data_IF_205839591966
#
_entry.id   IF_205839591966
#
_cell.length_a   1.000
_cell.length_b   1.000
_cell.length_c   1.000
_cell.angle_alpha   90.00
_cell.angle_beta   90.00
_cell.angle_gamma   90.00
#
_symmetry.space_group_name_H-M   'P 1'
#
loop_
_entity.id
_entity.type
_entity.pdbx_description
1 polymer ?
#
# COMPACT_ATOMS: atom_id res chain seq x y z
N UNK A 1 5.76 9.42 11.87
CA UNK A 1 6.34 8.12 12.22
C UNK A 1 6.96 7.82 10.75
N UNK A 2 7.91 7.13 10.56
CA UNK A 2 8.39 6.86 9.16
C UNK A 2 8.13 5.32 8.86
N UNK A 3 8.23 4.27 10.01
CA UNK A 3 7.32 3.14 10.20
C UNK A 3 6.66 2.88 10.62
N UNK A 4 5.57 1.72 10.25
CA UNK A 4 4.46 0.88 10.99
C UNK A 4 4.87 -0.22 10.83
N UNK A 5 5.17 -1.45 11.53
CA UNK A 5 4.98 -2.74 11.88
C UNK A 5 4.44 -3.86 12.60
N UNK A 6 3.13 -2.97 13.04
CA UNK A 6 2.36 -3.71 13.88
C UNK A 6 1.43 -4.82 12.81
N UNK A 7 0.94 -5.75 13.52
CA UNK A 7 0.57 -7.54 13.34
C UNK A 7 1.88 -7.88 12.19
N UNK A 8 2.56 -7.56 11.95
CA UNK A 8 3.87 -8.28 10.64
C UNK A 8 3.97 -9.79 11.01
N UNK A 9 4.27 -10.06 10.02
CA UNK A 9 4.56 -11.56 9.85
C UNK A 9 5.90 -11.91 10.22
N UNK A 10 6.06 -12.70 11.39
CA UNK A 10 7.39 -13.08 11.60
C UNK A 10 8.12 -11.82 13.05
N UNK A 11 7.87 -12.05 13.90
CA UNK A 11 8.55 -10.81 14.86
C UNK A 11 9.80 -11.78 15.55
N UNK A 12 10.66 -12.06 14.30
CA UNK A 12 11.87 -12.85 14.44
C UNK A 12 13.04 -12.67 14.51
N UNK A 13 13.54 -12.18 12.46
CA UNK A 13 14.35 -11.94 12.43
C UNK A 13 14.30 -11.33 10.75
N UNK A 14 14.35 -9.78 11.31
CA UNK A 14 14.66 -8.79 9.87
C UNK A 14 15.90 -8.90 9.53
N UNK A 15 15.56 -9.70 8.48
CA UNK A 15 16.76 -9.64 7.44
C UNK A 15 17.79 -8.59 6.88
N UNK A 16 18.80 -8.61 7.27
CA UNK A 16 19.48 -6.85 6.78
C UNK A 16 19.03 -6.13 6.16
N UNK A 17 18.66 -4.99 6.01
CA UNK A 17 17.89 -4.44 4.82
C UNK A 17 16.85 -4.63 3.74
N UNK A 18 15.63 -5.31 4.64
CA UNK A 18 14.69 -5.76 4.54
C UNK A 18 13.45 -5.43 5.59
N UNK A 19 12.43 -4.62 5.20
CA UNK A 19 11.21 -4.77 6.11
C UNK A 19 10.55 -6.12 6.41
N UNK A 20 9.80 -6.18 7.86
CA UNK A 20 9.34 -7.31 7.90
C UNK A 20 8.18 -6.59 7.30
N UNK A 21 7.73 -8.29 6.62
CA UNK A 21 6.14 -8.71 5.46
C UNK A 21 5.19 -8.10 6.41
N UNK A 22 4.42 -7.58 5.73
CA UNK A 22 3.25 -6.83 6.12
C UNK A 22 3.01 -5.85 7.08
N UNK A 23 4.78 -5.17 6.75
CA UNK A 23 4.92 -3.80 7.35
C UNK A 23 4.89 -2.82 6.22
N UNK A 24 4.83 -1.74 6.40
CA UNK A 24 4.53 -0.27 5.70
C UNK A 24 6.31 0.78 6.28
N UNK A 25 6.34 1.50 4.77
CA UNK A 25 7.42 2.21 5.38
C UNK A 25 6.79 4.02 4.64
N UNK A 26 7.13 5.01 5.07
CA UNK A 26 6.94 6.67 4.86
C UNK A 26 7.48 7.21 3.68
N UNK A 27 8.17 7.54 2.59
CA UNK A 27 8.83 8.35 2.23
C UNK A 27 8.54 9.72 1.72
N UNK A 28 9.53 10.57 1.48
CA UNK A 28 8.72 11.86 0.42
C UNK A 28 8.41 11.14 -1.13
N UNK A 29 7.95 12.05 -2.21
CA UNK A 29 7.26 12.04 -3.29
C UNK A 29 8.18 12.30 -4.58
N UNK A 30 9.34 13.02 -4.04
CA UNK A 30 10.12 13.47 -5.26
C UNK A 30 9.58 14.42 -6.11
N UNK A 31 9.27 14.31 -7.08
CA UNK A 31 8.63 15.58 -7.96
C UNK A 31 7.03 15.64 -8.26
N UNK A 32 6.47 14.27 -7.73
CA UNK A 32 5.24 14.36 -7.31
C UNK A 32 4.73 14.87 -6.27
N UNK A 33 5.47 15.40 -5.53
CA UNK A 33 5.10 16.56 -4.40
C UNK A 33 4.61 17.97 -5.16
N UNK A 34 5.23 17.99 -6.30
CA UNK A 34 4.11 19.44 -7.30
C UNK A 34 2.92 19.22 -7.76
N UNK A 35 2.73 17.87 -7.77
CA UNK A 35 1.28 18.14 -8.14
C UNK A 35 0.36 17.53 -7.18
N UNK A 36 0.63 17.50 -6.37
CA UNK A 36 -0.07 17.66 -4.33
C UNK A 36 0.18 15.94 -4.15
N UNK A 37 0.79 15.19 -4.47
CA UNK A 37 1.17 13.84 -3.98
C UNK A 37 2.15 14.21 -3.25
N UNK A 38 2.33 13.91 -1.57
CA UNK A 38 2.62 14.78 -1.15
C UNK A 38 3.44 13.26 -0.09
N UNK A 39 3.57 12.41 -0.07
CA UNK A 39 4.00 11.02 0.18
C UNK A 39 3.43 10.11 -0.50
N UNK A 40 4.65 9.19 0.21
CA UNK A 40 4.46 7.69 -1.02
C UNK A 40 4.70 6.42 0.62
N UNK A 41 3.70 5.72 0.30
CA UNK A 41 3.80 4.80 1.33
C UNK A 41 4.55 3.17 1.27
N UNK A 42 4.82 2.49 1.26
CA UNK A 42 5.58 1.39 1.00
C UNK A 42 4.74 0.13 1.17
N UNK A 43 4.04 -0.33 0.82
CA UNK A 43 3.38 -1.68 1.42
C UNK A 43 4.10 -2.62 1.24
N UNK A 44 4.71 -3.35 2.57
CA UNK A 44 5.53 -4.57 2.18
C UNK A 44 4.96 -5.65 2.34
N UNK A 45 4.55 -6.26 0.94
CA UNK A 45 3.73 -7.41 1.16
C UNK A 45 4.24 -8.70 1.36
N UNK A 46 5.64 -8.82 0.20
CA UNK A 46 6.70 -9.45 0.12
C UNK A 46 7.95 -9.26 -0.61
N UNK A 47 9.11 -10.13 -0.71
CA UNK A 47 10.23 -10.29 -1.22
C UNK A 47 9.98 -10.25 -2.90
N UNK A 48 10.82 -9.62 -3.15
CA UNK A 48 11.68 -9.26 -4.69
C UNK A 48 12.68 -10.59 -4.82
N UNK A 49 13.35 -10.79 -3.99
CA UNK A 49 14.73 -11.30 -4.32
C UNK A 49 14.85 -12.87 -4.11
N UNK A 50 14.19 -13.10 -2.77
CA UNK A 50 14.01 -14.00 -2.32
C UNK A 50 12.66 -14.66 -2.51
N UNK A 51 12.44 -16.05 -2.90
CA UNK A 51 11.30 -17.13 -3.04
C UNK A 51 11.10 -17.83 -2.05
N UNK A 52 10.13 -18.74 -2.25
CA UNK A 52 8.94 -19.28 -1.12
C UNK A 52 8.10 -18.62 -0.30
N UNK A 53 7.38 -19.60 0.27
CA UNK A 53 5.95 -19.46 1.26
C UNK A 53 6.98 -17.96 2.37
N UNK A 54 7.70 -18.10 2.81
CA UNK A 54 8.61 -16.95 4.01
C UNK A 54 8.20 -15.98 3.33
N UNK A 55 8.53 -15.52 2.29
CA UNK A 55 9.25 -14.23 1.66
C UNK A 55 8.26 -13.98 0.69
N UNK A 56 7.14 -14.77 0.18
CA UNK A 56 6.29 -14.54 -1.20
C UNK A 56 4.97 -13.71 -0.09
N UNK A 57 4.12 -12.98 -1.21
CA UNK A 57 3.21 -12.23 -0.42
C UNK A 57 2.05 -13.26 0.08
N UNK A 58 1.47 -13.31 1.27
CA UNK A 58 0.32 -13.96 1.06
C UNK A 58 -1.19 -13.53 1.63
N UNK A 59 -1.62 -13.60 2.33
CA UNK A 59 -3.19 -12.49 2.18
C UNK A 59 -3.04 -11.92 3.75
N UNK A 60 -2.70 -12.35 4.38
CA UNK A 60 -2.00 -11.49 5.78
C UNK A 60 -1.28 -11.28 5.29
N UNK A 61 -0.33 -11.01 5.00
CA UNK A 61 1.02 -9.64 4.32
C UNK A 61 0.04 -9.00 3.93
N UNK A 62 -0.77 -9.13 2.87
CA UNK A 62 -1.42 -7.77 2.30
C UNK A 62 -2.52 -7.37 2.72
N UNK A 63 -3.25 -7.90 3.82
CA UNK A 63 -4.08 -6.99 4.91
C UNK A 63 -3.36 -6.05 5.60
N UNK A 64 -2.23 -6.67 6.28
CA UNK A 64 -1.33 -6.12 7.33
C UNK A 64 -0.52 -5.13 6.67
N UNK A 65 -0.14 -5.30 5.42
CA UNK A 65 0.29 -3.82 5.15
C UNK A 65 -0.15 -2.91 4.31
N UNK A 66 -1.21 -3.41 4.08
CA UNK A 66 -3.17 -2.11 3.86
C UNK A 66 -2.80 -1.09 5.18
N UNK A 67 -3.22 -2.35 6.57
CA UNK A 67 -3.64 -1.32 7.34
C UNK A 67 -2.19 -0.63 8.19
N UNK A 68 -1.05 -1.06 8.18
CA UNK A 68 0.13 -0.57 8.60
C UNK A 68 0.19 0.93 7.62
N UNK A 69 -0.26 0.92 6.35
CA UNK A 69 -0.56 2.11 5.19
C UNK A 69 -0.86 3.30 5.71
N UNK A 70 -2.53 2.88 6.31
CA UNK A 70 -3.50 3.52 6.13
C UNK A 70 -3.12 4.61 7.89
N UNK A 71 -2.65 3.36 9.10
CA UNK A 71 -2.00 3.92 10.29
C UNK A 71 -1.01 4.81 9.96
N UNK A 72 -0.08 4.58 8.66
CA UNK A 72 1.14 5.49 8.58
C UNK A 72 0.49 6.72 8.09
N UNK A 73 -0.25 6.91 7.25
CA UNK A 73 -0.77 7.97 6.64
C UNK A 73 -1.75 9.08 7.84
N UNK A 74 -2.62 8.50 9.04
CA UNK A 74 -2.91 8.93 9.82
C UNK A 74 -1.78 9.83 10.81
N UNK A 75 -1.14 8.88 11.10
CA UNK A 75 0.26 9.17 11.84
C UNK A 75 0.78 10.64 11.38
N UNK A 76 0.87 10.81 10.28
CA UNK A 76 1.95 11.61 9.34
C UNK A 76 0.44 13.08 8.85
N UNK A 77 -0.81 12.50 9.83
CA UNK A 77 -1.60 13.90 9.80
C UNK A 77 -1.78 13.89 8.00
N UNK A 78 -1.88 12.60 6.90
CA UNK A 78 -2.59 12.83 6.18
C UNK A 78 -3.96 12.94 5.93
N UNK A 79 -4.98 13.53 5.17
CA UNK A 79 -5.92 13.64 4.90
C UNK A 79 -6.65 12.47 4.61
N UNK A 80 -6.27 12.21 3.35
CA UNK A 80 -6.25 11.15 2.39
C UNK A 80 -5.55 9.96 1.96
N UNK A 81 -6.13 9.25 1.84
CA UNK A 81 -4.61 7.90 1.22
C UNK A 81 -5.31 6.93 -0.24
N UNK A 82 -4.58 7.19 -0.50
CA UNK A 82 -5.07 5.93 -2.21
C UNK A 82 -4.54 4.72 -2.38
N UNK A 83 -5.39 3.52 -2.12
CA UNK A 83 -4.56 2.02 -1.71
C UNK A 83 -4.86 1.37 -3.18
N UNK A 84 -3.80 0.96 -4.07
CA UNK A 84 -3.96 0.06 -5.17
C UNK A 84 -4.58 -1.59 -4.82
N UNK A 85 -4.81 -1.99 -5.99
CA UNK A 85 -5.25 -3.59 -5.69
C UNK A 85 -3.63 -4.22 -5.61
N UNK A 86 -3.27 -4.50 -3.98
CA UNK A 86 -1.87 -4.80 -4.04
C UNK A 86 -2.44 -6.44 -3.89
N UNK A 87 -1.26 -6.79 -4.60
CA UNK A 87 -1.33 -8.26 -4.55
C UNK A 87 -2.01 -8.95 -5.77
N UNK A 88 -2.85 -7.99 -6.79
CA UNK A 88 -3.99 -8.18 -7.76
C UNK A 88 -3.52 -8.82 -8.79
N UNK A 89 -1.73 -8.63 -9.04
CA UNK A 89 -1.13 -8.68 -10.48
C UNK A 89 -0.67 -10.45 -10.24
N UNK A 90 0.82 -10.42 -10.68
CA UNK A 90 1.13 -11.90 -11.08
C UNK A 90 1.09 -12.83 -9.32
N UNK A 91 0.98 -11.96 -8.27
CA UNK A 91 0.47 -12.40 -6.92
C UNK A 91 -0.98 -13.10 -6.40
N UNK A 92 -1.81 -12.88 -7.59
CA UNK A 92 -3.37 -13.11 -7.01
C UNK A 92 -3.04 -14.91 -7.40
N UNK A 93 -2.67 -15.36 -8.07
CA UNK A 93 -2.98 -16.96 -8.35
C UNK A 93 -2.05 -17.69 -7.58
N UNK A 94 -0.96 -16.81 -6.42
CA UNK A 94 -0.49 -17.18 -5.25
C UNK A 94 -1.17 -17.46 -4.10
N UNK A 95 -2.14 -15.99 -4.37
CA UNK A 95 -2.69 -15.77 -2.81
C UNK A 95 -3.72 -17.22 -2.96
N UNK A 96 -4.12 -16.95 -3.97
CA UNK A 96 -5.33 -18.27 -3.91
C UNK A 96 -6.56 -17.98 -3.31
N UNK A 97 -7.20 -16.78 -3.69
CA UNK A 97 -8.27 -15.60 -3.88
C UNK A 97 -9.23 -15.36 -4.61
N UNK A 98 -10.51 -15.06 -5.27
CA UNK A 98 -10.51 -14.40 -6.05
C UNK A 98 -10.13 -12.77 -5.85
N UNK A 99 -10.23 -11.98 -7.45
CA UNK A 99 -9.77 -10.60 -6.98
C UNK A 99 -10.61 -9.68 -6.67
N UNK A 100 -12.00 -10.09 -6.55
CA UNK A 100 -12.78 -9.15 -5.50
C UNK A 100 -12.54 -9.72 -4.05
N UNK A 101 -12.26 -10.68 -3.65
CA UNK A 101 -12.24 -10.98 -2.24
C UNK A 101 -11.34 -10.57 -1.83
N UNK A 102 -10.27 -10.40 -2.81
CA UNK A 102 -8.50 -10.03 -2.38
C UNK A 102 -8.77 -8.12 -2.52
N UNK A 103 -9.90 -7.25 -3.20
CA UNK A 103 -10.27 -5.74 -2.93
C UNK A 103 -10.84 -5.95 -1.82
N UNK A 104 -12.29 -6.83 -1.41
CA UNK A 104 -12.54 -6.79 -0.12
C UNK A 104 -11.61 -6.93 1.26
N UNK A 105 -10.38 -7.50 0.80
CA UNK A 105 -9.94 -7.72 2.42
C UNK A 105 -8.87 -6.51 2.37
N UNK A 106 -8.72 -6.07 1.36
CA UNK A 106 -8.18 -4.69 1.49
C UNK A 106 -8.69 -3.34 1.98
N UNK A 107 -10.63 -3.34 1.67
CA UNK A 107 -10.90 -2.28 2.19
C UNK A 107 -11.08 -2.77 3.88
N UNK A 108 -11.29 -4.18 4.31
CA UNK A 108 -11.70 -4.40 5.23
C UNK A 108 -10.28 -3.86 6.19
N UNK A 109 -8.96 -4.41 5.94
CA UNK A 109 -7.88 -4.21 6.84
C UNK A 109 -7.57 -2.49 6.34
N UNK A 110 -8.03 -1.60 5.15
CA UNK A 110 -7.77 -0.24 5.58
C UNK A 110 -9.21 0.29 6.48
N UNK A 111 -10.18 -0.35 6.52
CA UNK A 111 -11.19 0.21 7.50
C UNK A 111 -10.97 -0.44 9.02
N UNK A 112 -10.64 -1.26 9.11
CA UNK A 112 -9.91 -1.51 10.46
C UNK A 112 -8.68 -0.54 11.17
N UNK A 113 -8.05 -0.16 10.44
CA UNK A 113 -6.75 0.83 10.81
C UNK A 113 -7.48 2.38 10.55
N UNK A 114 -8.25 2.60 9.73
CA UNK A 114 -8.73 3.93 9.52
C UNK A 114 -9.67 4.67 11.37
N UNK A 115 -8.96 6.13 11.53
CA UNK A 115 -9.87 6.82 12.70
C UNK A 115 -10.38 7.68 11.97
N UNK A 116 -9.75 8.67 11.05
CA UNK A 116 -10.55 9.89 10.36
C UNK A 116 -10.36 10.29 8.92
N UNK A 117 -9.46 9.19 8.38
CA UNK A 117 -8.65 9.50 7.21
C UNK A 117 -9.41 9.01 5.92
N UNK A 118 -9.58 9.80 4.75
CA UNK A 118 -10.36 9.56 3.70
C UNK A 118 -9.50 8.22 3.09
N UNK A 119 -10.52 7.26 2.95
CA UNK A 119 -9.91 6.02 1.93
C UNK A 119 -9.87 6.48 0.55
N UNK A 120 -9.00 6.53 -0.34
CA UNK A 120 -9.52 5.81 -1.82
C UNK A 120 -8.85 4.37 -1.78
N UNK A 121 -9.53 3.73 -2.98
CA UNK A 121 -8.90 2.54 -3.66
C UNK A 121 -9.24 3.15 -5.13
N UNK A 122 -8.04 2.86 -5.78
CA UNK A 122 -7.85 2.57 -7.25
C UNK A 122 -7.20 1.35 -8.06
N UNK A 123 -8.29 1.30 -9.22
CA UNK A 123 -8.05 0.12 -9.99
C UNK A 123 -7.31 0.75 -11.64
N UNK A 124 -6.27 0.47 -11.76
CA UNK A 124 -5.83 0.73 -13.02
C UNK A 124 -6.38 0.50 -14.57
N UNK A 125 -6.68 -1.10 -14.52
CA UNK A 125 -7.40 -1.48 -15.16
C UNK A 125 -9.32 -1.81 -14.87
N UNK A 126 -10.08 -2.29 -15.88
CA UNK A 126 -11.11 -2.85 -15.73
C UNK A 126 -11.55 -3.39 -14.59
N UNK A 127 -10.87 -4.70 -14.80
CA UNK A 127 -10.94 -5.82 -13.72
C UNK A 127 -10.80 -5.34 -12.16
N UNK A 128 -9.77 -4.20 -11.56
CA UNK A 128 -9.41 -3.97 -10.66
C UNK A 128 -10.30 -3.22 -10.07
N UNK A 129 -10.75 -2.36 -11.22
CA UNK A 129 -11.78 -1.06 -10.81
C UNK A 129 -13.43 -1.88 -9.96
N UNK A 130 -13.92 -2.76 -11.27
CA UNK A 130 -14.75 -3.62 -11.31
C UNK A 130 -14.55 -4.27 -9.89
N UNK A 131 -13.45 -4.95 -9.25
CA UNK A 131 -13.57 -5.93 -7.83
C UNK A 131 -13.55 -4.98 -6.81
N UNK A 132 -12.65 -3.98 -7.01
CA UNK A 132 -13.30 -2.46 -5.58
C UNK A 132 -14.67 -2.16 -5.95
N UNK A 133 -14.94 -1.76 -6.62
CA UNK A 133 -16.95 -1.74 -6.96
C UNK A 133 -17.19 -2.72 -5.96
N UNK A 134 -17.47 -4.21 -6.52
CA UNK A 134 -18.15 -5.39 -6.34
C UNK A 134 -17.97 -5.44 -4.59
N UNK A 135 -16.76 -5.32 -4.07
CA UNK A 135 -16.43 -5.62 -2.85
C UNK A 135 -16.93 -4.49 -2.17
N UNK A 136 -17.15 -3.24 -2.41
CA UNK A 136 -17.38 -2.06 -1.21
C UNK A 136 -18.94 -2.29 -1.53
N UNK A 137 -19.78 -3.05 -2.35
CA UNK A 137 -21.17 -2.14 -2.32
C UNK A 137 -21.73 -3.65 -1.73
N UNK A 138 -20.50 -5.08 -1.47
CA UNK A 138 -20.51 -5.67 -0.47
C UNK A 138 -20.86 -5.43 0.64
N UNK A 139 -19.70 -4.71 1.37
CA UNK A 139 -19.67 -4.84 2.48
C UNK A 139 -20.31 -3.41 2.74
N UNK A 140 -20.76 -2.83 2.10
CA UNK A 140 -22.08 -1.50 2.05
C UNK A 140 -23.08 -2.20 2.68
N UNK A 141 -23.55 -3.41 2.26
CA UNK A 141 -24.53 -4.46 2.63
C UNK A 141 -24.74 -4.86 3.97
N UNK A 142 -23.97 -5.16 4.66
CA UNK A 142 -23.05 -5.44 5.84
C UNK A 142 -22.49 -4.46 7.25
N UNK A 143 -22.20 -3.34 6.62
CA UNK A 143 -21.30 -2.58 7.59
C UNK A 143 -21.84 -1.34 6.83
N UNK A 144 -22.40 -0.94 8.23
CA UNK A 144 -22.60 1.00 8.66
C UNK A 144 -21.13 1.80 8.14
N UNK A 145 -20.71 2.37 6.90
CA UNK A 145 -19.54 3.06 6.54
C UNK A 145 -20.16 4.76 6.89
N UNK A 146 -19.41 5.69 7.23
CA UNK A 146 -19.43 7.17 7.03
C UNK A 146 -19.65 7.91 6.11
N UNK A 147 -20.56 8.47 5.55
CA UNK A 147 -20.76 8.85 4.24
C UNK A 147 -19.33 9.49 3.93
N UNK A 148 -18.93 9.61 2.74
CA UNK A 148 -17.48 10.28 1.74
C UNK A 148 -16.32 9.72 2.59
N UNK A 149 -16.56 8.62 3.15
CA UNK A 149 -15.13 8.21 4.03
C UNK A 149 -14.39 7.49 3.15
N UNK A 150 -15.07 6.71 1.87
CA UNK A 150 -14.70 6.16 1.15
C UNK A 150 -14.54 6.61 -0.31
N UNK A 151 -13.82 6.39 -1.53
CA UNK A 151 -14.08 6.41 -3.02
C UNK A 151 -13.29 5.16 -3.91
N UNK A 152 -13.91 4.65 -4.54
CA UNK A 152 -13.39 4.15 -5.16
C UNK A 152 -13.28 4.84 -7.24
N UNK A 153 -12.02 4.94 -7.50
CA UNK A 153 -11.57 5.45 -8.69
C UNK A 153 -11.27 4.48 -9.52
N UNK A 154 -10.83 4.65 -11.17
CA UNK A 154 -10.52 4.32 -12.21
C UNK A 154 -9.85 5.23 -13.01
N UNK A 155 -8.31 4.49 -12.88
CA UNK A 155 -7.05 5.53 -13.41
C UNK A 155 -6.14 5.20 -13.00
N UNK A 156 -5.00 6.21 -13.47
CA UNK A 156 -3.40 6.24 -12.68
C UNK A 156 -3.59 7.13 -11.29
N UNK A 157 -2.76 5.94 -10.31
CA UNK A 157 -2.65 6.14 -9.03
C UNK A 157 -1.56 7.35 -8.83
N UNK A 158 -0.61 8.08 -10.28
CA UNK A 158 -0.18 9.37 -10.31
C UNK A 158 -0.67 10.70 -10.53
N UNK A 159 -2.31 10.05 -10.97
CA UNK A 159 -3.01 11.46 -11.16
C UNK A 159 -3.82 12.51 -9.81
N UNK A 160 -3.50 12.96 -9.42
CA UNK A 160 -3.72 13.82 -8.32
C UNK A 160 -4.84 14.46 -8.86
N UNK A 161 -4.82 15.24 -9.84
CA UNK A 161 -6.00 16.22 -9.85
C UNK A 161 -7.35 15.36 -10.33
N UNK A 162 -7.49 14.03 -10.42
CA UNK A 162 -8.54 13.23 -10.18
C UNK A 162 -9.13 12.54 -9.08
N UNK A 163 -7.94 12.34 -8.16
CA UNK A 163 -8.24 11.47 -6.99
C UNK A 163 -8.27 12.15 -5.77
N UNK A 164 -7.44 13.53 -5.93
CA UNK A 164 -7.05 14.13 -4.83
C UNK A 164 -6.46 13.89 -3.60
N UNK A 165 -6.00 12.49 -3.53
CA UNK A 165 -5.34 12.33 -2.20
C UNK A 165 -3.72 12.66 -1.82
N UNK A 166 -3.41 13.01 -0.73
CA UNK A 166 -2.06 13.68 -0.35
C UNK A 166 -1.06 12.34 -0.19
N UNK A 167 -1.67 11.42 0.03
CA UNK A 167 -0.28 10.12 0.39
C UNK A 167 -0.99 9.30 -0.76
N UNK A 168 0.07 8.10 -1.22
CA UNK A 168 -0.56 7.33 -2.34
C UNK A 168 -0.02 5.62 -2.01
N UNK A 169 -0.18 4.77 -1.90
CA UNK A 169 0.10 3.24 -1.58
C UNK A 169 1.12 2.98 -2.59
N UNK A 170 2.01 2.57 -2.48
CA UNK A 170 2.55 1.77 -3.79
C UNK A 170 2.91 -0.16 -3.02
N UNK A 171 2.61 -0.54 -4.08
CA UNK A 171 2.73 -2.23 -3.93
C UNK A 171 4.48 -2.79 -3.70
N UNK A 172 4.50 -2.41 -2.56
CA UNK A 172 6.38 -2.69 -2.53
C UNK A 172 6.79 -4.17 -2.09
N UNK A 173 7.86 -4.43 -2.54
CA UNK A 173 8.61 -5.52 -1.63
C UNK A 173 9.15 -5.33 -0.45
N UNK A 174 9.55 -5.99 0.14
CA UNK A 174 10.58 -5.99 1.19
C UNK A 174 11.78 -5.09 1.80
N UNK A 175 12.36 -5.27 0.29
CA UNK A 175 13.50 -4.32 0.22
C UNK A 175 13.07 -2.58 -0.46
N UNK A 176 11.91 -2.70 -0.08
CA UNK A 176 11.98 -1.24 -0.59
C UNK A 176 12.78 -0.82 -2.33
N UNK A 177 12.08 -1.79 -3.10
CA UNK A 177 13.07 -1.50 -4.21
C UNK A 177 11.85 -1.57 -5.33
N UNK A 178 12.03 -0.10 -5.98
CA UNK A 178 10.93 0.00 -7.58
C UNK A 178 11.13 -1.05 -8.06
N UNK A 179 10.24 -1.88 -8.49
CA UNK A 179 10.39 -2.97 -9.79
C UNK A 179 9.45 -2.25 -11.13
N UNK A 180 8.46 -3.19 -11.45
CA UNK A 180 7.63 -2.71 -12.63
C UNK A 180 6.23 -2.64 -11.95
N UNK A 181 4.96 -2.39 -13.34
CA UNK A 181 3.52 -2.15 -12.79
C UNK A 181 3.42 -0.86 -12.03
N UNK A 182 2.50 -0.97 -10.78
CA UNK A 182 2.77 0.17 -10.26
C UNK A 182 3.31 0.89 -9.57
N UNK A 183 4.52 -0.19 -8.77
CA UNK A 183 5.79 0.29 -8.06
C UNK A 183 6.33 1.29 -9.28
N UNK A 184 7.37 0.59 -10.32
CA UNK A 184 7.40 1.18 -11.55
C UNK A 184 6.83 2.55 -11.89
N UNK A 185 5.87 2.79 -12.57
CA UNK A 185 5.02 3.66 -12.82
C UNK A 185 4.96 4.96 -11.44
N UNK A 186 5.04 4.89 -10.00
CA UNK A 186 5.29 5.54 -9.15
C UNK A 186 6.54 5.84 -9.28
N UNK A 187 7.42 5.01 -9.07
CA UNK A 187 9.35 5.18 -9.06
C UNK A 187 9.56 6.41 -10.38
N UNK A 188 9.18 6.43 -11.48
CA UNK A 188 9.47 6.68 -12.51
C UNK A 188 8.73 8.51 -12.63
N UNK A 189 7.35 8.37 -12.29
CA UNK A 189 6.37 10.42 -12.18
C UNK A 189 7.49 10.78 -10.72
N UNK A 190 7.83 9.70 -9.90
CA UNK A 190 8.55 10.67 -8.79
C UNK A 190 9.77 11.54 -9.14
N UNK A 191 9.96 10.98 -10.39
CA UNK A 191 11.58 11.89 -10.97
C UNK A 191 13.29 11.10 -10.07
N UNK A 192 12.71 10.84 -9.09
CA UNK A 192 13.98 10.72 -7.66
C UNK A 192 13.81 9.40 -7.30
N UNK A 193 13.37 8.23 -7.98
CA UNK A 193 13.57 6.90 -7.96
C UNK A 193 14.54 6.53 -6.85
N UNK A 194 15.88 6.75 -7.41
CA UNK A 194 17.61 6.64 -6.45
C UNK A 194 17.33 6.90 -5.12
N UNK A 195 16.56 8.08 -4.99
CA UNK A 195 16.48 8.97 -3.53
C UNK A 195 15.77 8.06 -2.47
N UNK A 196 14.58 7.94 -3.14
CA UNK A 196 13.54 7.43 -2.46
C UNK A 196 14.04 5.93 -1.89
N UNK A 197 14.26 5.24 -2.56
CA UNK A 197 15.20 3.81 -2.42
C UNK A 197 16.20 4.50 -0.99
N UNK A 198 16.88 5.37 -1.41
CA UNK A 198 17.95 5.45 -0.26
C UNK A 198 17.51 6.24 0.61
N UNK A 199 16.23 6.75 1.11
CA UNK A 199 15.90 6.94 2.35
C UNK A 199 15.26 6.47 2.78
N UNK A 200 14.26 5.39 2.16
CA UNK A 200 13.57 4.12 2.85
C UNK A 200 14.70 3.03 3.37
N UNK A 201 16.31 2.81 2.63
CA UNK A 201 16.66 2.36 3.30
C UNK A 201 17.74 2.68 4.80
N UNK A 202 17.92 4.09 4.47
CA UNK A 202 18.46 4.71 5.97
C UNK A 202 17.26 4.25 7.07
N UNK A 203 15.68 4.78 6.67
CA UNK A 203 15.00 4.16 7.43
C UNK A 203 14.44 2.63 7.90
N UNK A 204 14.87 1.88 6.70
CA UNK A 204 14.97 0.46 7.60
C UNK A 204 15.89 0.29 8.41
N UNK A 205 16.94 0.39 7.99
CA UNK A 205 18.39 1.07 9.09
C UNK A 205 18.35 1.30 10.67
N UNK A 206 17.51 2.11 10.38
CA UNK A 206 17.02 2.34 12.08
C UNK A 206 16.15 1.75 12.58
N UNK A 207 15.34 0.99 12.11
CA UNK A 207 14.12 -0.25 12.68
C UNK A 207 15.47 -0.84 13.67
N UNK A 208 16.53 -1.69 12.95
CA UNK A 208 16.98 -2.11 14.11
C UNK A 208 17.60 -1.91 15.36
N UNK A 209 18.31 -0.99 15.20
CA UNK A 209 19.02 0.12 16.17
C UNK A 209 17.29 0.26 17.25
N UNK A 210 16.39 -0.03 17.15
CA UNK A 210 15.21 0.13 18.28
C UNK A 210 15.20 -0.67 19.28
#
# INVERSE_FOLDING_TARGET
MKVSTKNTINNGELEIGMLPRGSALITSSGDLRQTGITSIIHAASGSMTRSGNYFEPNLDSIKNSVFNSVLLAEQNKHQSVLIPLIGGGIFLNRVGISRTELAKQIILAALQARKNIKLGFIGMADLDYGAFKEAYLEIQSTVTIPAKSIEIYKGSIIDFKFHQCTAIVNAANTEVRFGGGISGAIGQASGKMNEIENEAQIIIRSIKNM
#
